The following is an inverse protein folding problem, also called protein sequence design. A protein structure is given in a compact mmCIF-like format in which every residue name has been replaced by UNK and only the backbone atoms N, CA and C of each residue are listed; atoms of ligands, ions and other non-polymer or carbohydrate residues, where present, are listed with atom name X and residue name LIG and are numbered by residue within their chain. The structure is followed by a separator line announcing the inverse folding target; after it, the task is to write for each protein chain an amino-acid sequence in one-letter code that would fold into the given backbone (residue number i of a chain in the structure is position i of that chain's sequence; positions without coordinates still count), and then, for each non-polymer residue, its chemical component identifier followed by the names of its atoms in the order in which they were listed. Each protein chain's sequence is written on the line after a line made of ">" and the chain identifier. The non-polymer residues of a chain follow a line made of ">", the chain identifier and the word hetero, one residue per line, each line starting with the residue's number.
data_IF_024157478026
#
_entry.id   IF_024157478026
#
_cell.length_a   1.000
_cell.length_b   1.000
_cell.length_c   1.000
_cell.angle_alpha   90.00
_cell.angle_beta   90.00
_cell.angle_gamma   90.00
#
_symmetry.space_group_name_H-M   'P 1'
#
loop_
_entity.id
_entity.type
_entity.pdbx_description
1 polymer ?
#
# COMPACT_ATOMS: atom_id res chain seq x y z
N UNK A 1 -25.96 6.38 -33.90
CA UNK A 1 -24.60 6.35 -33.15
C UNK A 1 -23.96 4.99 -33.18
N UNK A 2 -23.19 4.74 -34.20
CA UNK A 2 -22.72 3.25 -34.40
C UNK A 2 -21.59 2.93 -33.35
N UNK A 3 -22.35 2.10 -32.50
CA UNK A 3 -21.29 1.10 -31.83
C UNK A 3 -20.18 0.12 -32.70
N UNK A 4 -19.07 0.92 -32.25
CA UNK A 4 -17.86 0.00 -33.63
C UNK A 4 -17.59 -0.84 -31.93
N UNK A 5 -17.80 -1.80 -31.81
CA UNK A 5 -16.81 -3.55 -31.90
C UNK A 5 -15.87 -3.40 -32.11
N UNK A 6 -14.86 -2.41 -31.49
CA UNK A 6 -13.26 -2.57 -31.65
C UNK A 6 -12.92 -3.73 -30.82
N UNK A 7 -12.46 -4.85 -31.78
CA UNK A 7 -11.85 -6.33 -31.26
C UNK A 7 -10.69 -5.79 -29.78
N UNK A 8 -11.03 -5.63 -28.79
CA UNK A 8 -9.85 -4.52 -28.05
C UNK A 8 -9.25 -5.83 -27.14
N UNK A 9 -7.99 -5.80 -27.14
CA UNK A 9 -6.97 -6.22 -26.71
C UNK A 9 -6.21 -5.86 -25.48
N UNK A 10 -6.67 -4.47 -25.03
CA UNK A 10 -6.23 -4.03 -24.34
C UNK A 10 -7.01 -4.12 -22.46
N UNK A 11 -6.58 -3.77 -21.63
CA UNK A 11 -7.01 -3.58 -20.49
C UNK A 11 -8.04 -2.19 -20.26
N UNK A 12 -9.74 -2.58 -20.48
CA UNK A 12 -10.35 -1.16 -20.07
C UNK A 12 -10.43 -0.27 -19.12
N UNK A 13 -10.10 0.66 -19.17
CA UNK A 13 -10.38 1.64 -18.67
C UNK A 13 -10.84 3.03 -18.28
N UNK A 14 -11.67 3.26 -17.58
CA UNK A 14 -12.34 4.89 -17.09
C UNK A 14 -10.84 6.14 -17.30
N UNK A 15 -10.68 7.45 -17.87
CA UNK A 15 -9.96 8.04 -17.50
C UNK A 15 -10.73 9.47 -17.58
N UNK A 16 -10.90 10.36 -16.28
CA UNK A 16 -11.97 11.20 -15.74
C UNK A 16 -10.75 12.59 -15.30
N UNK A 17 -10.75 13.64 -16.23
CA UNK A 17 -9.26 14.52 -16.44
C UNK A 17 -10.09 15.77 -16.94
N UNK A 18 -10.08 16.69 -16.13
CA UNK A 18 -10.68 18.01 -16.57
C UNK A 18 -10.49 19.14 -18.04
N UNK A 19 -8.76 18.92 -17.76
CA UNK A 19 -8.06 19.21 -18.98
C UNK A 19 -7.59 18.60 -20.21
N UNK A 20 -8.28 18.68 -21.34
CA UNK A 20 -8.65 17.73 -22.22
C UNK A 20 -7.44 17.36 -22.70
N UNK A 21 -5.88 18.25 -23.36
CA UNK A 21 -5.02 18.03 -23.37
C UNK A 21 -4.39 17.27 -22.65
N UNK A 22 -4.37 17.48 -21.55
CA UNK A 22 -4.19 16.34 -20.26
C UNK A 22 -4.67 15.00 -20.79
N UNK A 23 -6.18 14.41 -20.80
CA UNK A 23 -6.68 13.79 -21.49
C UNK A 23 -5.86 12.88 -22.22
N UNK A 24 -6.05 13.97 -23.68
CA UNK A 24 -5.66 13.00 -25.07
C UNK A 24 -4.03 12.49 -24.99
N UNK A 25 -3.12 13.22 -24.01
CA UNK A 25 -2.07 13.08 -23.61
C UNK A 25 -1.69 11.63 -23.42
N UNK A 26 -2.45 11.38 -21.43
CA UNK A 26 -2.41 10.06 -21.18
C UNK A 26 -3.24 9.20 -21.93
N UNK A 27 -4.25 9.31 -22.53
CA UNK A 27 -5.00 8.12 -23.09
C UNK A 27 -3.93 7.61 -24.20
N UNK A 28 -3.35 8.26 -24.94
CA UNK A 28 -2.53 7.96 -25.71
C UNK A 28 -1.23 7.05 -25.25
N UNK A 29 -0.84 7.51 -24.15
CA UNK A 29 0.26 7.01 -23.24
C UNK A 29 -0.43 5.46 -22.71
N UNK A 30 -1.65 5.43 -22.17
CA UNK A 30 -2.14 4.11 -21.65
C UNK A 30 -2.25 3.28 -22.94
N UNK A 31 -2.75 3.94 -24.03
CA UNK A 31 -2.64 2.58 -25.33
C UNK A 31 -1.48 2.02 -26.00
N UNK A 32 -0.55 2.95 -25.29
CA UNK A 32 1.07 2.34 -25.83
C UNK A 32 1.56 1.46 -24.70
N UNK A 33 0.51 1.45 -23.31
CA UNK A 33 0.90 0.32 -22.46
C UNK A 33 0.02 -0.84 -22.48
N UNK A 34 -1.00 -0.70 -23.72
CA UNK A 34 -1.93 -1.88 -23.26
C UNK A 34 -3.06 -1.52 -23.03
N UNK A 35 -3.70 -0.12 -22.20
CA UNK A 35 -4.52 0.59 -21.56
C UNK A 35 -5.76 0.84 -22.37
N UNK A 36 -6.76 0.25 -22.53
CA UNK A 36 -7.94 0.59 -23.38
C UNK A 36 -8.39 1.49 -22.78
N UNK A 37 -8.64 3.00 -23.24
CA UNK A 37 -9.88 3.92 -22.78
C UNK A 37 -11.09 3.80 -23.19
N UNK A 38 -11.62 3.41 -22.28
CA UNK A 38 -13.18 2.75 -22.48
C UNK A 38 -14.27 3.83 -22.44
N UNK A 39 -14.13 4.55 -21.42
CA UNK A 39 -15.29 5.74 -21.07
C UNK A 39 -14.21 7.08 -20.74
N UNK A 40 -14.33 7.87 -21.10
CA UNK A 40 -13.50 9.20 -21.07
C UNK A 40 -14.57 10.47 -20.44
N UNK A 41 -14.13 11.05 -19.80
CA UNK A 41 -14.86 12.70 -19.54
C UNK A 41 -13.81 13.34 -19.41
N UNK A 42 -14.11 14.66 -20.01
CA UNK A 42 -13.05 15.57 -19.78
C UNK A 42 -14.00 17.17 -20.05
N UNK A 43 -13.38 17.99 -19.38
CA UNK A 43 -14.21 19.49 -19.38
C UNK A 43 -14.54 19.13 -17.50
N UNK A 44 -15.02 20.41 -16.97
CA UNK A 44 -15.70 20.87 -15.65
C UNK A 44 -16.48 19.59 -15.29
N UNK A 45 -16.44 18.41 -14.85
CA UNK A 45 -17.01 17.33 -14.24
C UNK A 45 -17.07 17.33 -12.76
N UNK A 46 -18.65 16.81 -12.32
CA UNK A 46 -18.91 16.70 -10.51
C UNK A 46 -18.75 15.17 -10.27
N UNK A 47 -17.95 14.66 -9.69
CA UNK A 47 -17.73 13.27 -9.47
C UNK A 47 -19.31 12.97 -8.69
N UNK A 48 -20.02 13.58 -8.34
CA UNK A 48 -21.48 12.73 -8.21
C UNK A 48 -22.14 12.18 -9.51
N UNK A 49 -22.08 12.70 -10.55
CA UNK A 49 -22.38 12.25 -12.22
C UNK A 49 -21.62 11.14 -12.98
N UNK A 50 -20.48 11.43 -12.35
CA UNK A 50 -19.22 10.25 -12.73
C UNK A 50 -20.15 9.08 -12.04
N UNK A 51 -19.98 8.72 -10.70
CA UNK A 51 -20.39 7.67 -9.77
C UNK A 51 -21.82 7.44 -10.22
N UNK A 52 -22.93 8.20 -10.51
CA UNK A 52 -23.63 7.67 -11.26
C UNK A 52 -23.93 7.69 -12.52
N UNK A 53 -23.16 7.73 -13.26
CA UNK A 53 -23.39 7.33 -14.97
C UNK A 53 -22.22 6.40 -15.31
N UNK A 54 -21.18 6.11 -14.33
CA UNK A 54 -20.07 5.19 -15.09
C UNK A 54 -20.86 3.32 -14.95
N UNK A 55 -20.41 3.01 -15.76
CA UNK A 55 -20.24 1.33 -15.72
C UNK A 55 -18.95 0.67 -14.63
N UNK A 56 -18.63 1.22 -14.11
CA UNK A 56 -17.31 0.57 -13.30
C UNK A 56 -17.25 -1.00 -12.88
N UNK A 57 -18.16 -1.61 -13.26
CA UNK A 57 -18.44 -3.50 -13.34
C UNK A 57 -17.52 -3.66 -14.83
N UNK A 58 -17.27 -2.84 -15.45
CA UNK A 58 -16.43 -3.37 -16.65
C UNK A 58 -15.02 -2.96 -17.07
N UNK A 59 -14.46 -2.03 -15.93
CA UNK A 59 -13.37 -1.53 -15.94
C UNK A 59 -12.33 -2.11 -15.09
N UNK A 60 -11.11 -1.91 -15.14
CA UNK A 60 -10.21 -2.57 -14.66
C UNK A 60 -9.26 -1.60 -13.69
N UNK A 61 -9.08 -0.47 -14.07
CA UNK A 61 -8.67 0.48 -13.82
C UNK A 61 -9.21 1.87 -14.10
N UNK A 62 -9.11 2.86 -13.21
CA UNK A 62 -10.19 4.14 -13.28
C UNK A 62 -9.20 5.20 -12.69
N UNK A 63 -8.81 5.82 -14.05
CA UNK A 63 -8.16 7.32 -13.62
C UNK A 63 -8.36 8.97 -13.52
N UNK A 64 -8.66 9.02 -12.30
CA UNK A 64 -9.39 10.70 -12.23
C UNK A 64 -8.93 11.74 -11.16
N UNK A 65 -9.25 12.58 -11.94
CA UNK A 65 -9.19 13.86 -11.05
C UNK A 65 -9.64 14.35 -10.00
N UNK A 66 -8.70 14.64 -8.65
CA UNK A 66 -9.77 14.85 -7.76
C UNK A 66 -10.31 16.66 -7.96
N UNK A 67 -11.12 16.37 -7.10
CA UNK A 67 -12.50 17.35 -6.89
C UNK A 67 -11.51 18.55 -6.58
N UNK A 68 -11.90 20.04 -7.64
CA UNK A 68 -10.90 21.24 -6.95
C UNK A 68 -11.02 21.53 -5.22
N UNK A 69 -12.05 20.94 -4.50
CA UNK A 69 -12.80 21.71 -3.39
C UNK A 69 -13.24 20.39 -2.91
N UNK A 70 -13.47 20.13 -1.72
CA UNK A 70 -14.50 19.81 -0.68
C UNK A 70 -13.79 18.99 0.35
N UNK A 71 -14.55 17.65 0.83
CA UNK A 71 -13.48 16.75 1.61
C UNK A 71 -13.55 15.45 0.26
N UNK A 72 -12.34 15.80 0.10
CA UNK A 72 -11.02 15.10 -1.06
C UNK A 72 -11.51 13.62 -0.55
N UNK A 73 -11.21 13.28 0.97
CA UNK A 73 -11.10 11.79 1.29
C UNK A 73 -12.42 11.06 1.31
N UNK A 74 -13.44 11.76 1.90
CA UNK A 74 -14.54 11.48 1.46
C UNK A 74 -15.40 10.83 0.59
N UNK A 75 -14.99 12.02 -0.79
CA UNK A 75 -15.18 11.97 -2.07
C UNK A 75 -14.28 10.23 -2.97
N UNK A 76 -13.48 10.24 -2.23
CA UNK A 76 -12.85 8.86 -2.55
C UNK A 76 -13.03 7.85 -2.18
N UNK A 77 -13.37 7.66 -0.72
CA UNK A 77 -13.83 6.78 -0.09
C UNK A 77 -15.36 6.15 -0.98
N UNK A 78 -16.01 7.72 -1.07
CA UNK A 78 -17.61 7.03 -1.84
C UNK A 78 -17.36 6.35 -3.40
N UNK A 79 -16.42 6.74 -3.76
CA UNK A 79 -16.25 6.34 -4.97
C UNK A 79 -15.57 4.82 -5.07
N UNK A 80 -14.86 4.26 -4.49
CA UNK A 80 -14.42 3.53 -3.70
C UNK A 80 -15.30 2.15 -3.68
N UNK A 81 -16.51 2.73 -3.20
CA UNK A 81 -17.41 2.22 -3.10
C UNK A 81 -17.97 1.12 -4.04
N UNK A 82 -17.84 1.90 -4.74
CA UNK A 82 -18.70 1.85 -6.42
C UNK A 82 -17.53 0.93 -7.42
N UNK A 83 -16.24 0.88 -6.93
CA UNK A 83 -15.03 -0.26 -7.74
C UNK A 83 -15.62 -1.90 -7.39
N UNK A 84 -15.23 -2.22 -8.13
CA UNK A 84 -15.12 -4.11 -7.76
C UNK A 84 -13.62 -4.29 -7.25
N UNK A 85 -13.64 -5.38 -6.32
CA UNK A 85 -12.36 -5.69 -5.57
C UNK A 85 -11.40 -6.03 -6.98
N UNK A 86 -10.55 -5.31 -6.78
CA UNK A 86 -9.12 -5.56 -8.17
C UNK A 86 -9.37 -4.89 -9.18
N UNK A 87 -10.18 -4.03 -8.87
CA UNK A 87 -10.14 -2.39 -9.75
C UNK A 87 -9.13 -1.38 -9.01
N UNK A 88 -8.20 -1.51 -9.95
CA UNK A 88 -7.44 -0.02 -9.40
C UNK A 88 -7.57 1.20 -9.45
N UNK A 89 -7.75 2.16 -8.39
CA UNK A 89 -7.82 3.15 -8.23
C UNK A 89 -7.09 4.42 -8.45
N UNK A 90 -6.75 4.96 -9.67
CA UNK A 90 -5.61 6.20 -9.58
C UNK A 90 -5.96 7.35 -9.69
N UNK A 91 -5.77 8.03 -8.41
CA UNK A 91 -5.72 9.36 -8.78
C UNK A 91 -4.87 10.69 -9.04
N UNK A 92 -5.37 11.71 -9.21
CA UNK A 92 -4.18 12.74 -9.97
C UNK A 92 -5.25 13.85 -9.26
N UNK A 93 -4.28 14.44 -8.96
CA UNK A 93 -4.33 16.03 -7.77
C UNK A 93 -3.03 17.06 -8.11
N UNK A 94 -2.94 17.93 -6.77
CA UNK A 94 -2.47 19.39 -7.22
C UNK A 94 -1.73 19.34 -6.01
N UNK A 95 -1.96 18.50 -4.91
CA UNK A 95 -1.25 18.74 -3.33
C UNK A 95 -0.23 17.41 -3.89
N UNK A 96 1.13 17.94 -3.25
CA UNK A 96 2.52 16.97 -2.84
C UNK A 96 2.72 16.73 -1.22
N UNK A 97 1.26 16.25 -0.23
CA UNK A 97 1.71 15.98 0.84
C UNK A 97 1.85 14.14 0.92
N UNK A 98 3.30 14.07 1.25
CA UNK A 98 3.37 12.93 1.53
C UNK A 98 1.86 11.87 2.18
N UNK A 99 1.96 12.91 3.23
CA UNK A 99 0.38 12.77 4.49
C UNK A 99 -0.65 12.48 3.62
N UNK A 100 -1.13 13.46 2.79
CA UNK A 100 -2.42 13.38 1.82
C UNK A 100 -2.25 12.06 1.31
N UNK A 101 -1.07 12.20 0.20
CA UNK A 101 -1.09 10.64 -0.20
C UNK A 101 -1.48 9.27 0.50
N UNK A 102 -0.87 9.38 1.97
CA UNK A 102 -1.08 7.83 2.67
C UNK A 102 -2.94 7.92 2.66
N UNK A 103 -3.46 9.37 3.30
CA UNK A 103 -4.47 9.76 3.65
C UNK A 103 -4.96 8.79 2.31
N UNK A 104 -5.06 9.37 1.10
CA UNK A 104 -5.68 8.74 0.00
C UNK A 104 -5.62 7.38 -0.41
N UNK A 105 -4.96 6.73 0.09
CA UNK A 105 -4.28 5.34 0.13
C UNK A 105 -5.21 4.85 0.79
N UNK A 106 -5.07 4.81 2.32
CA UNK A 106 -6.24 4.28 3.44
C UNK A 106 -8.16 4.23 2.77
N UNK A 107 -8.14 5.13 1.89
CA UNK A 107 -9.27 6.03 1.51
C UNK A 107 -9.92 5.05 0.35
N UNK A 108 -8.84 4.25 -0.27
CA UNK A 108 -9.59 2.90 -1.31
C UNK A 108 -8.27 3.45 -2.38
N UNK A 109 -7.49 4.22 -2.79
CA UNK A 109 -6.87 4.82 -3.91
C UNK A 109 -5.69 3.77 -3.93
N UNK A 110 -5.79 2.95 -5.14
CA UNK A 110 -4.64 2.24 -5.54
C UNK A 110 -3.47 3.10 -5.63
N UNK A 111 -3.59 4.50 -6.39
CA UNK A 111 -2.34 5.16 -6.28
C UNK A 111 -2.07 6.57 -6.47
N UNK A 112 -2.02 7.81 -6.69
CA UNK A 112 -1.87 9.36 -7.02
C UNK A 112 -0.67 9.56 -7.40
N UNK A 113 -0.95 10.75 -8.48
CA UNK A 113 0.26 11.16 -9.01
C UNK A 113 -0.11 12.77 -9.23
N UNK A 114 0.67 13.79 -8.80
CA UNK A 114 0.79 15.04 -8.82
C UNK A 114 0.40 15.48 -10.77
N UNK A 115 -0.96 16.41 -11.07
CA UNK A 115 -1.09 16.55 -11.94
C UNK A 115 -0.15 17.00 -13.20
N UNK A 116 0.97 17.74 -12.32
CA UNK A 116 2.53 17.76 -13.21
C UNK A 116 3.19 16.89 -13.13
N UNK A 117 3.10 15.66 -12.94
CA UNK A 117 3.51 14.61 -13.44
C UNK A 117 3.34 14.11 -14.88
N UNK A 118 4.51 13.54 -15.65
CA UNK A 118 4.50 13.24 -17.09
C UNK A 118 3.42 12.34 -16.83
N UNK A 119 2.76 12.50 -18.27
CA UNK A 119 1.46 11.17 -18.55
C UNK A 119 2.34 9.94 -18.90
N UNK A 120 3.59 9.72 -19.32
CA UNK A 120 4.25 8.73 -19.44
C UNK A 120 4.56 7.98 -17.56
N UNK A 121 5.01 8.69 -16.58
CA UNK A 121 4.96 8.12 -15.84
C UNK A 121 4.01 7.67 -15.32
N UNK A 122 2.75 8.45 -15.40
CA UNK A 122 1.47 7.86 -14.65
C UNK A 122 1.11 6.57 -15.28
N UNK A 123 1.37 6.52 -16.86
CA UNK A 123 0.99 5.50 -17.71
C UNK A 123 1.46 4.56 -17.20
N UNK A 124 2.93 4.37 -16.71
CA UNK A 124 3.71 3.57 -16.13
C UNK A 124 3.14 3.02 -14.91
N UNK A 125 3.04 3.94 -13.89
CA UNK A 125 2.46 2.99 -12.99
C UNK A 125 1.10 2.85 -13.01
N UNK A 126 0.22 3.17 -13.67
CA UNK A 126 -0.94 2.59 -13.87
C UNK A 126 -1.08 0.89 -14.50
N UNK A 127 -0.58 0.68 -15.47
CA UNK A 127 0.33 -0.67 -15.91
C UNK A 127 1.10 -0.96 -14.64
N UNK A 128 1.95 -0.94 -14.20
CA UNK A 128 2.67 -1.36 -12.60
C UNK A 128 1.28 -1.72 -11.64
N UNK A 129 0.43 -1.07 -11.62
CA UNK A 129 -0.84 -1.54 -10.66
C UNK A 129 -1.71 -2.44 -11.77
N UNK A 130 -1.78 -2.98 -12.96
CA UNK A 130 -2.72 -3.96 -13.15
C UNK A 130 -1.84 -4.89 -13.23
N UNK A 131 -0.53 -5.03 -13.45
CA UNK A 131 0.27 -6.23 -13.60
C UNK A 131 -0.05 -7.01 -11.91
N UNK A 132 -0.41 -8.12 -12.07
CA UNK A 132 -0.85 -8.69 -11.11
C UNK A 132 0.95 -8.29 -10.51
N UNK A 133 0.30 -7.55 -9.03
CA UNK A 133 1.61 -7.58 -8.65
C UNK A 133 2.05 -8.90 -8.23
N UNK A 134 3.26 -9.17 -8.56
CA UNK A 134 3.80 -10.87 -8.11
C UNK A 134 3.71 -10.19 -6.59
N UNK A 135 2.56 -10.26 -5.95
CA UNK A 135 2.49 -10.08 -4.09
C UNK A 135 3.87 -11.31 -4.09
N UNK A 136 4.67 -10.04 -3.68
CA UNK A 136 5.86 -10.59 -2.99
C UNK A 136 5.10 -11.22 -1.97
N UNK A 137 5.41 -12.45 -2.17
CA UNK A 137 4.34 -13.57 -1.66
C UNK A 137 3.88 -13.64 -0.24
N UNK A 138 3.31 -12.52 -0.15
CA UNK A 138 2.97 -12.67 1.58
C UNK A 138 3.26 -13.90 2.13
N UNK A 139 4.20 -13.74 2.40
CA UNK A 139 4.88 -15.37 2.98
C UNK A 139 3.86 -16.13 3.66
N UNK A 140 3.63 -16.83 2.86
CA UNK A 140 1.82 -17.86 2.77
C UNK A 140 1.91 -18.17 4.18
N UNK A 141 1.28 -17.45 4.71
CA UNK A 141 0.66 -17.18 6.06
C UNK A 141 1.86 -18.22 7.09
N UNK A 142 2.84 -16.89 7.41
CA UNK A 142 3.79 -17.27 8.48
C UNK A 142 2.75 -17.82 9.62
N UNK A 143 3.50 -18.98 10.62
CA UNK A 143 2.55 -19.63 11.74
C UNK A 143 2.90 -18.21 12.87
N UNK A 144 2.24 -17.78 13.44
CA UNK A 144 2.18 -16.72 14.75
C UNK A 144 2.29 -17.84 15.86
N UNK A 145 3.90 -17.21 16.65
CA UNK A 145 3.60 -18.43 17.65
C UNK A 145 3.63 -17.32 18.98
N UNK A 146 2.62 -17.12 20.18
CA UNK A 146 2.80 -16.39 21.54
C UNK A 146 3.24 -17.01 22.43
N UNK A 147 4.25 -16.25 23.25
CA UNK A 147 4.81 -17.09 24.41
C UNK A 147 4.44 -16.22 25.20
N UNK A 148 3.50 -16.12 26.18
CA UNK A 148 2.93 -15.58 27.52
C UNK A 148 3.40 -16.06 28.69
N UNK A 149 4.34 -15.23 29.71
CA UNK A 149 4.58 -15.46 30.57
C UNK A 149 3.03 -15.29 31.97
N UNK A 150 3.10 -16.38 32.97
CA UNK A 150 1.92 -16.15 33.83
C UNK A 150 2.85 -15.37 35.54
N UNK A 151 3.53 -14.99 35.30
CA UNK A 151 4.44 -13.73 35.58
C UNK A 151 5.46 -12.85 35.54
N UNK A 152 6.63 -12.30 36.10
CA UNK A 152 7.78 -11.80 36.12
C UNK A 152 8.47 -12.86 36.21
N UNK A 153 9.60 -12.77 35.60
CA UNK A 153 11.02 -14.12 35.41
C UNK A 153 10.37 -15.28 35.83
N UNK A 154 9.47 -15.92 34.96
CA UNK A 154 9.77 -17.27 34.81
C UNK A 154 10.18 -18.21 33.58
N UNK A 155 10.76 -17.23 32.89
CA UNK A 155 11.65 -17.59 31.62
C UNK A 155 10.32 -17.42 30.24
N UNK A 156 9.49 -16.59 30.16
CA UNK A 156 8.71 -16.31 28.94
C UNK A 156 9.80 -15.84 27.76
N UNK A 157 10.73 -14.99 28.12
CA UNK A 157 11.29 -14.45 26.95
C UNK A 157 12.65 -15.26 26.71
N UNK A 158 13.22 -16.02 27.55
CA UNK A 158 14.40 -17.48 27.98
C UNK A 158 13.81 -18.53 26.75
N UNK A 159 12.44 -19.01 26.73
CA UNK A 159 11.67 -19.43 26.07
C UNK A 159 11.37 -19.62 24.64
N UNK A 160 10.81 -17.77 24.27
CA UNK A 160 10.73 -17.20 23.19
C UNK A 160 11.83 -17.52 22.22
N UNK A 161 13.46 -17.21 23.07
CA UNK A 161 14.72 -17.10 22.32
C UNK A 161 15.02 -18.55 21.87
N UNK A 162 14.99 -19.30 22.89
CA UNK A 162 15.14 -20.96 22.56
C UNK A 162 14.54 -21.07 21.24
N UNK A 163 13.46 -21.47 21.50
CA UNK A 163 12.06 -21.54 20.36
C UNK A 163 12.75 -21.03 18.94
N UNK A 164 12.75 -20.00 19.12
CA UNK A 164 12.74 -18.83 17.52
C UNK A 164 14.14 -19.40 16.96
N UNK A 165 15.28 -19.30 18.27
CA UNK A 165 16.51 -19.85 17.33
C UNK A 165 16.56 -21.68 16.86
N UNK A 166 15.88 -22.57 17.27
CA UNK A 166 15.51 -23.60 17.15
C UNK A 166 14.59 -23.53 15.34
N UNK A 167 13.61 -22.86 15.63
CA UNK A 167 12.89 -22.81 14.49
C UNK A 167 13.62 -22.41 13.33
N UNK A 168 14.60 -20.77 13.77
CA UNK A 168 15.42 -20.46 12.71
C UNK A 168 16.68 -21.36 11.93
N UNK A 169 16.68 -22.79 12.47
CA UNK A 169 17.40 -23.24 11.85
C UNK A 169 17.15 -24.17 10.44
N UNK A 170 15.31 -24.02 10.68
CA UNK A 170 14.38 -24.76 9.24
C UNK A 170 13.76 -23.57 8.50
N UNK A 171 13.41 -22.89 8.80
CA UNK A 171 12.68 -21.35 8.27
C UNK A 171 12.96 -20.08 8.74
N UNK A 172 12.97 -19.11 8.21
CA UNK A 172 13.13 -17.54 8.56
C UNK A 172 11.79 -17.64 9.84
N UNK A 173 12.34 -16.77 11.03
CA UNK A 173 12.05 -16.80 12.04
C UNK A 173 12.10 -15.10 12.06
N UNK A 174 10.89 -14.31 12.59
CA UNK A 174 11.06 -12.70 13.06
C UNK A 174 10.55 -13.02 14.65
N UNK A 175 11.40 -12.39 15.49
CA UNK A 175 11.14 -12.89 17.29
C UNK A 175 10.71 -11.11 17.31
N UNK A 176 9.42 -11.03 17.72
CA UNK A 176 8.78 -9.35 18.44
C UNK A 176 9.06 -9.68 20.04
N UNK A 177 9.90 -8.44 20.43
CA UNK A 177 10.35 -8.63 21.75
C UNK A 177 8.68 -7.55 22.31
N UNK A 178 7.48 -7.87 22.48
CA UNK A 178 6.43 -6.67 23.24
C UNK A 178 7.00 -6.36 24.58
N UNK A 179 8.06 -6.69 25.52
CA UNK A 179 8.55 -6.23 26.44
C UNK A 179 8.84 -4.85 26.33
N UNK A 180 8.11 -3.55 26.53
CA UNK A 180 8.55 -2.58 26.37
C UNK A 180 9.18 -1.67 27.40
N UNK A 181 9.06 -2.21 28.39
CA UNK A 181 9.58 -1.77 29.60
C UNK A 181 10.98 -2.39 30.46
N UNK A 182 11.33 -3.80 29.71
CA UNK A 182 12.17 -4.92 30.41
C UNK A 182 11.91 -6.01 29.32
N UNK A 183 12.75 -5.73 27.93
CA UNK A 183 13.53 -6.60 26.75
C UNK A 183 14.13 -7.35 27.44
N UNK A 184 14.29 -8.96 26.87
CA UNK A 184 14.86 -9.54 27.49
C UNK A 184 15.70 -10.26 26.32
N UNK A 185 15.05 -10.52 25.13
CA UNK A 185 15.40 -11.05 23.98
C UNK A 185 16.74 -10.99 22.83
N UNK A 186 16.77 -9.76 22.89
CA UNK A 186 18.14 -8.91 22.27
C UNK A 186 19.48 -9.04 23.34
N UNK A 187 18.89 -9.03 24.56
CA UNK A 187 20.12 -9.52 25.47
C UNK A 187 20.81 -10.97 25.31
N UNK A 188 19.43 -11.79 25.16
CA UNK A 188 19.96 -13.58 25.32
C UNK A 188 20.43 -13.59 23.62
N UNK A 189 20.24 -12.83 22.78
CA UNK A 189 20.67 -12.79 21.02
C UNK A 189 22.07 -12.27 21.37
N UNK A 190 22.53 -11.41 22.30
CA UNK A 190 24.03 -10.91 22.43
C UNK A 190 23.63 -9.32 21.65
N UNK A 191 22.22 -9.22 21.20
CA UNK A 191 22.69 -7.93 20.45
C UNK A 191 21.92 -6.36 21.39
N UNK A 192 22.57 -5.30 21.22
CA UNK A 192 21.75 -3.67 21.44
C UNK A 192 21.54 -3.36 20.59
N UNK A 193 20.05 -3.20 20.69
CA UNK A 193 18.87 -3.09 19.94
C UNK A 193 18.04 -1.52 20.32
N UNK A 194 18.77 -0.32 20.13
CA UNK A 194 17.46 1.02 20.41
C UNK A 194 16.32 0.56 19.81
N UNK A 195 15.55 0.40 20.84
CA UNK A 195 13.71 -0.02 20.72
C UNK A 195 13.26 0.47 19.11
N UNK A 196 13.24 -0.73 18.29
CA UNK A 196 12.54 -0.68 17.52
C UNK A 196 10.93 -0.66 16.71
N UNK A 197 10.84 -1.72 17.94
CA UNK A 197 9.25 -1.91 18.17
C UNK A 197 8.06 -0.54 18.80
N UNK A 198 8.56 0.44 19.42
CA UNK A 198 8.02 1.95 20.00
C UNK A 198 8.55 2.40 19.13
N UNK A 199 9.27 3.00 18.09
CA UNK A 199 9.40 3.65 17.04
C UNK A 199 8.49 2.93 15.87
N UNK A 200 8.11 2.05 15.46
CA UNK A 200 7.23 1.51 14.52
C UNK A 200 5.73 1.57 15.20
N UNK A 201 5.62 1.39 16.03
CA UNK A 201 4.22 1.76 16.82
C UNK A 201 3.98 3.75 17.28
N UNK A 202 4.81 4.17 16.94
CA UNK A 202 4.84 5.48 17.19
C UNK A 202 4.52 6.10 15.68
N UNK A 203 4.86 5.60 14.36
CA UNK A 203 5.21 5.73 12.83
C UNK A 203 3.96 4.68 12.40
N UNK A 204 2.54 4.96 13.02
CA UNK A 204 1.65 3.92 12.67
C UNK A 204 1.30 4.30 10.86
N UNK A 205 1.60 5.70 10.72
CA UNK A 205 0.91 6.17 9.31
C UNK A 205 1.79 5.92 8.09
N UNK A 206 3.18 5.59 9.10
CA UNK A 206 4.23 5.38 7.96
C UNK A 206 4.49 3.85 7.67
N UNK A 207 4.04 2.75 8.63
CA UNK A 207 4.24 1.04 8.34
C UNK A 207 4.11 0.84 7.02
N UNK A 208 5.74 0.68 6.29
CA UNK A 208 5.40 -0.19 5.28
C UNK A 208 6.52 -1.49 5.63
N UNK A 209 6.70 -2.01 4.52
CA UNK A 209 7.85 -2.90 4.30
C UNK A 209 9.31 -2.65 4.24
N UNK A 210 9.50 -1.25 4.42
CA UNK A 210 10.95 -0.91 3.82
C UNK A 210 11.03 -0.41 4.97
N UNK A 211 10.01 0.05 6.41
CA UNK A 211 10.56 0.66 7.58
C UNK A 211 10.54 -0.83 8.43
N UNK A 212 9.67 -1.96 8.40
CA UNK A 212 9.33 -3.12 8.93
C UNK A 212 11.46 -3.75 8.78
N UNK A 213 11.63 -3.75 7.46
CA UNK A 213 12.95 -4.53 6.86
C UNK A 213 14.01 -3.52 7.53
N UNK A 214 13.89 -2.42 7.68
CA UNK A 214 14.63 -1.21 8.28
C UNK A 214 15.06 -1.76 10.02
N UNK A 215 13.86 -1.61 10.56
CA UNK A 215 13.93 -1.77 11.81
C UNK A 215 14.23 -3.59 12.33
N UNK A 216 14.74 -4.29 11.60
CA UNK A 216 14.97 -5.68 11.75
C UNK A 216 16.20 -5.87 12.13
N UNK A 217 16.97 -6.37 13.03
CA UNK A 217 18.30 -7.33 13.45
C UNK A 217 18.33 -8.36 12.98
N UNK A 218 19.08 -9.10 12.25
CA UNK A 218 19.70 -9.85 12.25
C UNK A 218 20.86 -10.77 13.31
N UNK A 219 20.44 -10.96 14.17
CA UNK A 219 21.79 -11.36 15.06
C UNK A 219 22.30 -13.09 14.96
N UNK A 220 21.28 -13.40 13.71
CA UNK A 220 21.89 -14.69 13.21
C UNK A 220 21.25 -14.91 11.89
N UNK A 221 22.28 -15.50 11.04
CA UNK A 221 21.62 -16.11 9.57
C UNK A 221 20.04 -16.79 9.82
N UNK A 222 18.95 -16.45 8.92
CA UNK A 222 17.83 -16.30 9.48
C UNK A 222 16.51 -16.27 10.39
N UNK A 223 17.68 -15.91 11.81
CA UNK A 223 16.58 -15.13 12.68
C UNK A 223 16.62 -13.63 12.92
N UNK A 224 15.59 -12.65 12.81
CA UNK A 224 15.54 -11.71 12.69
C UNK A 224 14.77 -11.22 14.11
N UNK A 225 14.90 -10.00 15.06
CA UNK A 225 14.37 -9.27 15.90
C UNK A 225 13.90 -7.87 15.90
N UNK A 226 12.66 -7.54 16.18
CA UNK A 226 12.43 -6.80 16.56
C UNK A 226 12.05 -6.44 17.84
N UNK A 227 13.00 -5.71 18.37
CA UNK A 227 12.77 -5.22 19.57
C UNK A 227 12.11 -4.08 20.58
N UNK A 228 11.89 -4.36 21.89
CA UNK A 228 10.48 -3.65 22.51
C UNK A 228 11.25 -2.85 23.10
N UNK A 229 12.45 -2.32 23.64
CA UNK A 229 13.65 -1.75 24.43
C UNK A 229 13.16 -0.29 23.90
N UNK A 230 12.49 0.87 24.98
CA UNK A 230 12.63 1.86 24.78
C UNK A 230 13.97 2.75 25.94
N UNK A 231 14.70 3.03 25.47
CA UNK A 231 15.67 3.61 26.53
C UNK A 231 14.68 5.13 27.63
N UNK A 232 14.34 4.78 28.54
CA UNK A 232 14.06 5.90 29.54
C UNK A 232 14.96 7.30 29.57
N UNK A 233 14.36 8.35 28.42
CA UNK A 233 15.08 9.46 28.74
C UNK A 233 14.93 10.92 29.64
#
# INVERSE_FOLDING_TARGET
>A
MTNTILNRRGVPAGLFVSDPRTAEALAAKLAENGIDVVQQTHGAFVWANIIQNTNFAQLKTVVIELPASGDLIEAVKALAKHLDAGTSLILLGRESSVVFYHQLKRAGATDYYPLTTAPEEIAYGVKASLEPQQEQEAPVGGRVIAVFGAGYGIGAGTTATVLAAELAQKAPVIVVDAGLLMPSVGSYLGVDVPGSLPKMLQAQDRLDAVLVNQSLVEPRKGLKLLDGYEPFG
#
